data_IF_419915132503
#
_entry.id   IF_419915132503
#
_cell.length_a   1.000
_cell.length_b   1.000
_cell.length_c   1.000
_cell.angle_alpha   90.00
_cell.angle_beta   90.00
_cell.angle_gamma   90.00
#
_symmetry.space_group_name_H-M   'P 1'
#
loop_
_entity.id
_entity.type
_entity.pdbx_description
1 polymer ?
#
# COMPACT_ATOMS: atom_id res chain seq x y z
N UNK A 1 -2.80 18.31 5.72
CA UNK A 1 -1.87 17.64 5.08
C UNK A 1 -1.37 16.46 6.42
N UNK A 2 -0.97 16.94 7.68
CA UNK A 2 -0.25 15.37 7.98
C UNK A 2 -1.58 14.58 8.19
N UNK A 3 -2.89 14.70 8.37
CA UNK A 3 -3.54 13.61 8.11
C UNK A 3 -3.81 11.98 7.41
N UNK A 4 -3.34 12.86 5.89
CA UNK A 4 -3.12 12.02 5.00
C UNK A 4 -2.06 11.17 4.70
N UNK A 5 -0.64 11.53 5.01
CA UNK A 5 0.66 11.39 5.22
C UNK A 5 0.46 9.82 6.13
N UNK A 6 -0.03 10.38 7.74
CA UNK A 6 -0.17 9.08 8.20
C UNK A 6 -1.21 8.01 7.90
N UNK A 7 -2.33 8.40 7.53
CA UNK A 7 -2.84 7.15 6.69
C UNK A 7 -2.12 6.22 5.36
N UNK A 8 -1.55 7.29 4.42
CA UNK A 8 -0.70 6.34 3.59
C UNK A 8 -0.05 5.58 4.46
N UNK A 9 0.85 5.73 5.19
CA UNK A 9 2.04 4.75 6.25
C UNK A 9 1.48 3.92 6.83
N UNK A 10 -0.02 4.25 7.22
CA UNK A 10 -0.26 2.91 8.12
C UNK A 10 -0.76 2.12 6.80
N UNK A 11 -1.30 2.20 5.68
CA UNK A 11 -1.91 1.80 4.62
C UNK A 11 -0.41 1.00 3.89
N UNK A 12 0.42 1.60 3.51
CA UNK A 12 1.46 0.47 2.80
C UNK A 12 2.20 -0.50 4.47
N UNK A 13 2.37 -0.31 5.67
CA UNK A 13 2.48 -0.65 6.66
C UNK A 13 1.77 -1.72 6.50
N UNK A 14 0.00 -1.91 6.68
CA UNK A 14 -0.91 -2.78 6.49
C UNK A 14 -0.61 -3.89 5.81
N UNK A 15 -0.36 -2.92 4.37
CA UNK A 15 -0.53 -3.81 2.86
C UNK A 15 0.85 -4.55 2.92
N UNK A 16 2.46 -4.41 3.42
CA UNK A 16 3.59 -5.32 3.65
C UNK A 16 3.27 -6.38 4.82
N UNK A 17 2.39 -5.89 6.25
CA UNK A 17 2.73 -6.66 7.02
C UNK A 17 1.50 -7.72 6.34
N UNK A 18 0.22 -7.58 5.68
CA UNK A 18 -0.61 -8.72 5.17
C UNK A 18 -0.28 -9.45 4.07
N UNK A 19 0.90 -8.94 3.32
CA UNK A 19 1.88 -9.51 2.29
C UNK A 19 2.53 -11.07 2.61
N UNK A 20 3.04 -10.13 3.67
CA UNK A 20 4.06 -11.20 4.79
C UNK A 20 3.19 -12.20 5.09
N UNK A 21 1.97 -11.85 6.27
CA UNK A 21 1.27 -13.27 6.64
C UNK A 21 0.92 -14.42 5.39
N UNK A 22 0.40 -13.44 4.70
CA UNK A 22 -0.21 -14.35 4.08
C UNK A 22 0.91 -15.00 2.86
N UNK A 23 2.72 -14.66 2.43
CA UNK A 23 3.45 -15.11 2.36
C UNK A 23 4.22 -16.70 3.40
N UNK A 24 4.08 -16.26 4.24
CA UNK A 24 4.22 -17.15 5.24
C UNK A 24 3.56 -18.60 5.02
N UNK A 25 1.88 -18.28 5.25
CA UNK A 25 1.65 -19.23 4.83
C UNK A 25 1.15 -19.89 3.35
N UNK A 26 1.75 -19.52 2.60
CA UNK A 26 1.97 -20.05 0.95
C UNK A 26 0.88 -20.05 0.32
N UNK A 27 -0.35 -18.58 0.83
CA UNK A 27 -1.76 -18.48 0.44
C UNK A 27 -1.94 -18.00 -0.99
N UNK A 28 -0.93 -17.29 -1.54
CA UNK A 28 -0.34 -16.56 -2.64
C UNK A 28 0.21 -17.01 -3.41
N UNK A 29 0.05 -17.03 -4.81
CA UNK A 29 1.18 -16.98 -5.99
C UNK A 29 1.48 -15.59 -6.13
N UNK A 30 2.91 -15.51 -6.59
CA UNK A 30 4.10 -14.82 -6.86
C UNK A 30 3.40 -13.37 -7.70
N UNK A 31 2.72 -13.83 -8.89
CA UNK A 31 1.91 -13.02 -9.19
C UNK A 31 0.85 -11.92 -8.76
N UNK A 32 0.08 -12.21 -7.93
CA UNK A 32 -0.97 -11.86 -7.26
C UNK A 32 0.33 -11.00 -6.02
N UNK A 33 0.62 -11.69 -5.21
CA UNK A 33 1.85 -10.86 -4.24
C UNK A 33 2.30 -9.45 -5.06
N UNK A 34 3.11 -9.72 -5.98
CA UNK A 34 3.26 -8.87 -6.89
C UNK A 34 2.34 -7.57 -7.37
N UNK A 35 1.82 -7.81 -7.90
CA UNK A 35 -0.16 -6.53 -7.97
C UNK A 35 0.02 -6.34 -7.16
N UNK A 36 -0.45 -6.75 -5.57
CA UNK A 36 -1.01 -6.30 -4.43
C UNK A 36 0.24 -5.40 -4.29
N UNK A 37 1.55 -5.94 -3.86
CA UNK A 37 2.18 -4.72 -3.45
C UNK A 37 2.38 -3.80 -4.32
N UNK A 38 2.58 -3.54 -5.40
CA UNK A 38 3.16 -2.66 -6.65
C UNK A 38 1.76 -1.67 -6.91
N UNK A 39 0.60 -1.86 -6.78
CA UNK A 39 -0.08 -1.85 -6.45
C UNK A 39 -0.92 -0.71 -5.58
N UNK A 40 -0.35 -1.08 -4.19
CA UNK A 40 -0.12 -0.45 -3.11
C UNK A 40 0.27 1.14 -3.12
N UNK A 41 1.80 1.03 -4.03
CA UNK A 41 2.61 2.17 -4.68
C UNK A 41 2.03 3.24 -5.19
N UNK A 42 1.15 2.55 -6.28
CA UNK A 42 0.24 3.58 -7.07
C UNK A 42 -1.22 4.46 -6.40
N UNK A 43 -1.90 3.32 -5.79
CA UNK A 43 -2.75 4.01 -4.31
C UNK A 43 -2.07 5.19 -3.43
N UNK A 44 -0.66 4.66 -3.05
CA UNK A 44 -0.29 6.22 -2.36
C UNK A 44 0.22 7.34 -2.61
N UNK A 45 0.69 7.05 -3.86
CA UNK A 45 0.96 8.09 -5.15
C UNK A 45 0.12 8.93 -5.53
N UNK A 46 -1.30 8.25 -5.74
CA UNK A 46 -2.75 9.22 -6.27
C UNK A 46 -3.23 9.54 -5.09
N UNK A 47 -2.98 9.27 -3.87
CA UNK A 47 -3.29 9.72 -2.40
C UNK A 47 -2.34 11.01 -2.23
N UNK A 48 -1.01 11.08 -2.54
CA UNK A 48 0.05 11.87 -2.54
C UNK A 48 -0.36 13.12 -3.31
N UNK A 49 -0.42 12.86 -4.44
CA UNK A 49 -1.19 13.90 -5.75
C UNK A 49 -2.55 14.48 -5.33
N UNK A 50 -2.91 13.79 -4.73
CA UNK A 50 -4.69 14.54 -4.60
C UNK A 50 -3.97 15.56 -3.46
N UNK A 51 -3.36 15.34 -2.46
CA UNK A 51 -3.15 15.83 -1.44
C UNK A 51 -2.36 17.43 -1.45
N UNK A 52 -1.36 17.13 -3.00
CA UNK A 52 -0.94 18.66 -3.64
C UNK A 52 -1.64 19.12 -4.50
N UNK A 53 -2.91 18.71 -5.20
CA UNK A 53 -3.53 19.41 -5.47
C UNK A 53 -4.80 20.03 -4.94
N UNK A 54 -4.98 20.07 -3.44
CA UNK A 54 -5.67 20.37 -2.33
C UNK A 54 -4.82 21.49 -2.02
N UNK A 55 -3.56 21.79 -1.76
CA UNK A 55 -2.97 22.80 -1.03
C UNK A 55 -2.38 23.65 -2.78
#
# INVERSE_FOLDING_TARGET
MNKVIWQNIYFSMAVVVFLVIVSLFGLTDIAISVIVHEGSTIVVILNGLRLLRSN
#
